data_IF_307460500749
#
_entry.id   IF_307460500749
#
_cell.length_a   1.000
_cell.length_b   1.000
_cell.length_c   1.000
_cell.angle_alpha   90.00
_cell.angle_beta   90.00
_cell.angle_gamma   90.00
#
_symmetry.space_group_name_H-M   'P 1'
#
loop_
_entity.id
_entity.type
_entity.pdbx_description
1 polymer ?
#
# COMPACT_ATOMS: atom_id res chain seq x y z
N UNK A 1 16.20 -11.18 -7.20
CA UNK A 1 14.93 -10.43 -7.09
C UNK A 1 14.46 -10.30 -5.37
N UNK A 2 14.42 -9.48 -5.07
CA UNK A 2 13.04 -9.69 -3.98
C UNK A 2 11.74 -9.97 -4.03
N UNK A 3 10.84 -10.66 -2.63
CA UNK A 3 9.62 -11.13 -2.99
C UNK A 3 8.75 -10.38 -1.94
N UNK A 4 7.70 -9.44 -3.14
CA UNK A 4 7.25 -8.59 -1.70
C UNK A 4 5.70 -9.64 -1.77
N UNK A 5 4.73 -9.90 -0.64
CA UNK A 5 4.03 -10.16 -0.30
C UNK A 5 2.95 -8.84 0.13
N UNK A 6 1.99 -8.30 -0.37
CA UNK A 6 1.28 -7.62 -0.45
C UNK A 6 -0.30 -7.75 -0.76
N UNK A 7 -0.99 -7.05 0.69
CA UNK A 7 -2.41 -7.13 0.76
C UNK A 7 -3.21 -6.68 -0.50
N UNK A 8 -4.54 -7.64 -1.48
CA UNK A 8 -4.62 -7.34 -2.18
C UNK A 8 -5.94 -5.94 -2.43
N UNK A 9 -5.41 -4.95 -1.79
CA UNK A 9 -6.18 -3.48 -1.90
C UNK A 9 -6.07 -2.86 -3.05
N UNK A 10 -7.05 -1.91 -3.47
CA UNK A 10 -7.34 -1.74 -4.61
C UNK A 10 -6.67 -0.23 -4.76
N UNK A 11 -5.67 -0.28 -4.37
CA UNK A 11 -4.40 0.81 -3.58
C UNK A 11 -3.42 0.46 -4.14
N UNK A 12 -2.91 -0.53 -2.92
CA UNK A 12 -1.62 -1.32 -2.82
C UNK A 12 -1.15 -2.36 -3.92
N UNK A 13 -1.97 -2.90 -4.44
CA UNK A 13 -1.92 -3.53 -5.74
C UNK A 13 -1.10 -3.02 -6.50
N UNK A 14 -1.59 -1.59 -7.03
CA UNK A 14 -0.53 -0.67 -8.17
C UNK A 14 1.03 -1.28 -7.90
N UNK A 15 1.14 -1.56 -6.72
CA UNK A 15 3.23 -2.32 -6.32
C UNK A 15 3.06 -3.19 -7.32
N UNK A 16 2.38 -4.31 -7.62
CA UNK A 16 2.52 -5.15 -8.75
C UNK A 16 3.20 -4.66 -9.86
N UNK A 17 2.11 -3.64 -10.41
CA UNK A 17 2.55 -3.17 -11.88
C UNK A 17 3.77 -2.37 -12.17
N UNK A 18 4.01 -1.52 -10.91
CA UNK A 18 5.44 -0.78 -10.46
C UNK A 18 6.56 -1.60 -10.53
N UNK A 19 6.51 -2.33 -9.94
CA UNK A 19 7.87 -3.35 -9.07
C UNK A 19 7.92 -4.76 -9.83
N UNK A 20 6.84 -4.98 -10.16
CA UNK A 20 7.29 -6.70 -10.93
C UNK A 20 6.97 -5.92 -12.11
N UNK A 21 8.24 -6.53 -13.11
CA UNK A 21 8.32 -6.73 -14.79
C UNK A 21 7.47 -7.72 -15.33
N UNK A 22 7.43 -9.03 -14.65
CA UNK A 22 6.16 -10.01 -14.95
C UNK A 22 4.93 -9.90 -14.67
N UNK A 23 4.57 -8.59 -14.05
CA UNK A 23 3.09 -8.71 -14.17
C UNK A 23 2.25 -8.64 -15.31
N UNK A 24 0.84 -9.01 -14.94
CA UNK A 24 -0.13 -9.66 -16.07
C UNK A 24 -0.25 -8.42 -16.85
N UNK A 25 -0.40 -8.28 -17.81
CA UNK A 25 -0.44 -7.62 -18.87
C UNK A 25 -1.54 -6.84 -18.95
N UNK A 26 -2.82 -8.02 -18.54
CA UNK A 26 -4.26 -7.12 -18.45
C UNK A 26 -4.41 -6.24 -17.32
N UNK A 27 -3.76 -6.48 -16.61
CA UNK A 27 -3.47 -5.32 -15.01
C UNK A 27 -3.05 -4.20 -15.17
N UNK A 28 -1.53 -4.25 -16.23
CA UNK A 28 -0.63 -3.51 -16.72
C UNK A 28 -1.67 -2.57 -17.60
N UNK A 29 -2.33 -2.83 -18.22
CA UNK A 29 -3.52 -2.23 -19.11
C UNK A 29 -4.37 -1.35 -18.14
N UNK A 30 -5.11 -2.09 -17.58
CA UNK A 30 -6.47 -1.55 -16.87
C UNK A 30 -5.73 -0.37 -15.80
N UNK A 31 -4.26 -0.83 -15.25
CA UNK A 31 -3.63 0.84 -14.33
C UNK A 31 -3.71 2.60 -15.79
N UNK A 32 -2.59 1.85 -16.47
CA UNK A 32 -2.47 2.55 -17.59
C UNK A 32 -3.95 3.28 -17.92
N UNK A 33 -4.74 2.74 -18.26
CA UNK A 33 -5.80 3.21 -18.29
C UNK A 33 -6.73 4.63 -17.66
N UNK A 34 -6.95 3.51 -16.07
CA UNK A 34 -6.78 4.14 -14.76
C UNK A 34 -6.08 5.25 -14.76
N UNK A 35 -5.16 5.77 -14.56
CA UNK A 35 -3.63 6.92 -14.52
C UNK A 35 -3.79 7.61 -15.72
N UNK A 36 -4.28 7.04 -16.75
CA UNK A 36 -4.46 8.12 -18.33
C UNK A 36 -4.58 9.60 -18.44
N UNK A 37 -5.70 9.96 -17.55
CA UNK A 37 -5.51 11.45 -17.72
C UNK A 37 -4.59 11.88 -16.52
N UNK A 38 -4.23 11.44 -15.30
CA UNK A 38 -3.46 12.49 -14.83
C UNK A 38 -2.06 11.92 -15.14
N UNK A 39 -1.71 10.88 -15.63
CA UNK A 39 -0.13 10.21 -15.98
C UNK A 39 0.08 9.26 -17.04
N UNK A 40 -0.61 10.12 -18.29
CA UNK A 40 -0.21 9.26 -19.49
C UNK A 40 0.65 8.63 -19.76
N UNK A 41 1.68 8.50 -19.43
CA UNK A 41 3.28 7.98 -19.47
C UNK A 41 3.39 6.99 -18.28
N UNK A 42 2.27 6.35 -18.19
CA UNK A 42 1.99 5.50 -16.46
C UNK A 42 3.17 4.42 -16.30
N UNK A 43 3.51 3.44 -17.84
CA UNK A 43 3.98 2.45 -17.97
C UNK A 43 5.67 2.76 -18.26
N UNK A 44 5.84 4.26 -18.89
CA UNK A 44 7.01 4.86 -18.63
C UNK A 44 7.73 4.95 -17.47
N UNK A 45 7.08 5.53 -16.45
CA UNK A 45 7.01 6.24 -15.21
C UNK A 45 7.20 4.70 -14.41
N UNK A 46 6.61 3.13 -14.35
CA UNK A 46 7.26 2.77 -13.65
C UNK A 46 8.32 2.13 -14.30
N UNK A 47 8.67 1.70 -15.49
CA UNK A 47 10.18 1.69 -16.10
C UNK A 47 11.42 2.28 -15.24
N UNK A 48 10.67 3.95 -15.01
CA UNK A 48 12.03 4.50 -14.57
C UNK A 48 12.01 4.63 -12.70
N UNK A 49 10.99 4.17 -12.24
CA UNK A 49 11.29 3.63 -10.94
C UNK A 49 11.70 2.86 -10.92
N UNK A 50 11.67 1.54 -11.30
CA UNK A 50 12.68 -0.03 -11.49
C UNK A 50 13.97 0.79 -11.59
N UNK A 51 14.03 0.94 -12.59
CA UNK A 51 15.59 1.90 -12.53
C UNK A 51 16.00 2.72 -11.32
N UNK A 52 15.11 3.29 -11.10
CA UNK A 52 15.67 4.63 -10.12
C UNK A 52 15.97 3.85 -8.60
N UNK A 53 15.20 2.80 -8.40
CA UNK A 53 15.45 1.92 -6.86
C UNK A 53 15.91 0.59 -6.86
N UNK A 54 17.16 -0.11 -7.53
CA UNK A 54 17.32 -1.16 -8.02
C UNK A 54 17.40 -1.67 -6.21
N UNK A 55 17.24 -1.96 -5.04
CA UNK A 55 16.73 -2.09 -3.71
C UNK A 55 15.88 -2.72 -3.67
N UNK A 56 14.68 -2.62 -4.09
CA UNK A 56 13.66 -2.77 -4.22
C UNK A 56 12.49 -3.42 -5.96
N UNK A 57 13.51 -2.53 -7.09
CA UNK A 57 12.91 -3.11 -8.18
C UNK A 57 14.20 -3.68 -8.89
N UNK A 58 14.04 -4.53 -9.61
CA UNK A 58 12.47 -5.74 -9.88
C UNK A 58 12.31 -6.59 -9.17
N UNK A 59 10.90 -6.71 -8.34
CA UNK A 59 10.38 -7.56 -7.19
C UNK A 59 9.50 -8.16 -7.85
N UNK A 60 9.57 -9.32 -7.66
CA UNK A 60 8.15 -10.70 -7.30
C UNK A 60 7.18 -10.07 -6.79
N UNK A 61 6.09 -10.01 -6.92
CA UNK A 61 5.25 -9.56 -5.94
C UNK A 61 4.15 -10.31 -6.32
N UNK A 62 3.40 -10.69 -4.67
CA UNK A 62 2.33 -11.75 -4.67
C UNK A 62 1.34 -11.21 -3.78
N UNK A 63 0.53 -10.96 -4.36
CA UNK A 63 -1.25 -10.17 -3.77
C UNK A 63 -1.74 -11.55 -3.19
N UNK A 64 -2.73 -11.20 -1.73
CA UNK A 64 -2.66 -12.09 -1.14
C UNK A 64 -4.11 -11.31 -0.76
N UNK A 65 -5.40 -12.13 -0.87
CA UNK A 65 -6.92 -11.77 -0.36
C UNK A 65 -7.27 -12.23 1.28
N UNK A 66 -6.70 -12.59 1.53
CA UNK A 66 -7.26 -13.30 3.04
C UNK A 66 -5.97 -13.56 3.87
N UNK A 67 -5.63 -13.28 5.24
CA UNK A 67 -4.85 -13.71 6.08
C UNK A 67 -4.55 -15.15 6.08
N UNK A 68 -5.00 -15.75 5.55
CA UNK A 68 -4.51 -17.35 5.34
C UNK A 68 -3.34 -17.29 4.39
N UNK A 69 -3.85 -16.76 2.88
CA UNK A 69 -3.38 -16.85 1.97
C UNK A 69 -1.76 -15.88 2.22
N UNK A 70 -1.81 -14.66 3.20
CA UNK A 70 -1.03 -13.74 3.33
C UNK A 70 0.11 -15.21 4.02
N UNK A 71 -0.19 -15.56 4.97
CA UNK A 71 0.54 -16.25 6.30
C UNK A 71 1.12 -17.19 5.10
N UNK A 72 0.80 -18.12 4.22
CA UNK A 72 1.18 -18.57 2.97
C UNK A 72 2.45 -18.43 2.30
N UNK A 73 2.24 -17.15 1.82
CA UNK A 73 3.10 -16.43 1.43
C UNK A 73 4.17 -15.70 1.94
N UNK A 74 4.45 -15.88 3.26
CA UNK A 74 5.64 -15.33 4.19
C UNK A 74 6.51 -16.28 4.57
N UNK A 75 7.06 -17.44 3.85
CA UNK A 75 7.93 -17.77 4.32
C UNK A 75 9.29 -17.37 2.72
N UNK A 76 8.62 -16.74 1.84
CA UNK A 76 9.35 -16.78 0.46
C UNK A 76 9.61 -14.76 0.18
N UNK A 77 9.16 -14.49 1.78
CA UNK A 77 8.87 -12.66 1.88
C UNK A 77 10.23 -11.96 2.45
N UNK A 78 10.90 -11.46 1.28
CA UNK A 78 11.70 -10.30 1.69
C UNK A 78 11.25 -8.61 2.40
N UNK A 79 10.01 -8.91 1.94
CA UNK A 79 9.13 -7.31 2.77
C UNK A 79 7.84 -7.34 2.34
N UNK A 80 7.14 -7.01 3.37
CA UNK A 80 5.28 -7.04 3.54
C UNK A 80 4.84 -6.02 3.37
N UNK A 81 3.86 -5.64 2.43
CA UNK A 81 2.64 -4.46 2.53
C UNK A 81 1.11 -4.51 2.87
N UNK A 82 1.06 -4.54 4.07
CA UNK A 82 -0.30 -4.75 4.59
C UNK A 82 -0.89 -3.32 4.97
N UNK A 83 -2.94 -3.10 4.95
CA UNK A 83 -3.62 -2.15 5.18
C UNK A 83 -4.19 -2.96 6.54
N UNK A 84 -4.77 -4.23 6.66
CA UNK A 84 -5.51 -4.55 7.89
C UNK A 84 -4.95 -5.56 8.08
N UNK A 85 -4.37 -6.52 7.49
CA UNK A 85 -4.20 -7.93 7.57
C UNK A 85 -3.63 -7.74 8.91
N UNK A 86 -3.42 -8.88 9.88
CA UNK A 86 -2.19 -9.04 11.29
C UNK A 86 -0.77 -9.77 10.74
N UNK A 87 0.04 -9.01 11.44
CA UNK A 87 1.30 -9.26 11.59
C UNK A 87 1.97 -9.23 12.94
N UNK A 88 1.93 -10.15 13.33
CA UNK A 88 2.38 -10.40 14.96
C UNK A 88 3.48 -11.31 14.69
N UNK A 89 3.48 -12.61 16.08
CA UNK A 89 4.73 -12.86 16.44
C UNK A 89 4.35 -14.20 15.60
N UNK A 90 3.04 -14.55 14.85
CA UNK A 90 2.87 -15.88 14.67
C UNK A 90 3.38 -15.36 12.62
N UNK A 91 2.62 -14.47 12.36
CA UNK A 91 3.40 -14.04 11.46
C UNK A 91 4.95 -14.26 10.73
N UNK A 92 5.74 -13.31 11.92
CA UNK A 92 6.71 -12.73 11.74
C UNK A 92 7.76 -14.53 12.01
N UNK A 93 7.00 -15.47 12.67
CA UNK A 93 7.43 -16.95 12.43
C UNK A 93 7.87 -17.56 11.38
N UNK A 94 6.57 -17.48 10.55
CA UNK A 94 6.40 -18.05 9.30
C UNK A 94 7.10 -17.50 8.03
N UNK A 95 7.48 -15.70 8.52
CA UNK A 95 8.64 -14.84 7.28
C UNK A 95 10.08 -14.71 7.89
N UNK A 96 10.90 -16.16 7.35
CA UNK A 96 12.34 -16.00 7.85
C UNK A 96 13.10 -15.19 7.29
N UNK A 97 12.62 -14.69 5.91
CA UNK A 97 13.29 -14.01 4.95
C UNK A 97 13.15 -12.34 5.56
N UNK A 98 11.87 -12.14 5.87
CA UNK A 98 11.83 -10.74 6.06
C UNK A 98 12.57 -9.87 6.64
N UNK A 99 12.46 -8.34 5.98
CA UNK A 99 13.75 -7.28 6.51
C UNK A 99 13.30 -5.85 6.45
N UNK A 100 11.76 -6.15 6.29
CA UNK A 100 11.11 -4.82 6.12
C UNK A 100 9.50 -5.38 6.43
N UNK A 101 8.89 -4.48 6.82
CA UNK A 101 7.15 -4.04 7.10
C UNK A 101 7.15 -2.77 6.64
N UNK A 102 5.89 -2.27 5.42
CA UNK A 102 5.45 -1.50 5.60
C UNK A 102 3.41 -1.25 6.02
N UNK A 103 3.03 -0.64 6.83
CA UNK A 103 2.13 -0.31 6.80
C UNK A 103 1.06 0.43 6.08
N UNK A 104 0.02 0.07 5.24
CA UNK A 104 -0.34 1.23 4.51
C UNK A 104 -1.36 2.38 5.13
N UNK A 105 -1.33 2.21 6.52
CA UNK A 105 -1.70 3.31 7.52
C UNK A 105 -1.24 3.98 8.37
N UNK A 106 -1.42 5.28 8.69
CA UNK A 106 -0.91 5.40 9.77
C UNK A 106 -1.19 5.40 11.10
N UNK A 107 -1.91 4.36 11.30
CA UNK A 107 -2.12 3.52 12.48
C UNK A 107 -2.06 1.98 12.46
N UNK A 108 -1.17 1.64 13.32
CA UNK A 108 -0.31 0.19 13.34
C UNK A 108 -0.83 -0.75 14.50
N UNK A 109 -1.97 -0.39 15.06
CA UNK A 109 -2.56 -1.34 15.93
C UNK A 109 -2.51 -3.17 15.46
N UNK A 110 -2.24 -2.87 13.85
CA UNK A 110 -2.26 -4.36 13.39
C UNK A 110 -0.65 -4.68 13.11
N UNK A 111 -0.01 -4.54 14.08
CA UNK A 111 1.50 -4.40 13.64
C UNK A 111 1.76 -4.83 15.11
N UNK A 112 2.46 -6.12 15.69
CA UNK A 112 2.98 -6.51 16.49
C UNK A 112 4.72 -5.35 16.75
N UNK A 113 4.35 -4.35 16.93
CA UNK A 113 5.92 -3.35 16.48
C UNK A 113 7.10 -3.78 17.65
N UNK A 114 6.61 -4.64 19.08
CA UNK A 114 7.41 -5.13 19.85
C UNK A 114 8.26 -5.95 19.77
N UNK A 115 7.36 -7.62 18.62
CA UNK A 115 7.46 -8.54 18.41
C UNK A 115 8.97 -8.33 16.78
N UNK A 116 8.00 -7.39 16.18
CA UNK A 116 9.41 -6.48 15.03
C UNK A 116 10.56 -6.21 15.78
N UNK A 117 10.35 -5.45 16.87
CA UNK A 117 11.96 -5.01 17.16
C UNK A 117 12.89 -5.36 17.65
N UNK A 118 11.90 -7.18 18.40
CA UNK A 118 12.79 -7.93 19.11
C UNK A 118 13.20 -8.75 17.89
N UNK A 119 12.93 -8.83 16.75
CA UNK A 119 13.60 -9.04 15.65
C UNK A 119 14.17 -8.13 14.63
N UNK A 120 14.53 -7.26 15.16
CA UNK A 120 15.61 -6.03 14.25
C UNK A 120 14.61 -5.81 12.79
N UNK A 121 13.57 -5.95 12.63
CA UNK A 121 12.81 -5.89 11.46
C UNK A 121 11.79 -4.68 11.39
N UNK A 122 12.42 -3.60 10.96
CA UNK A 122 11.49 -2.20 10.72
C UNK A 122 10.09 -2.26 10.28
N UNK A 123 9.06 -1.95 11.24
CA UNK A 123 7.67 -1.65 10.53
C UNK A 123 7.55 -0.06 10.30
N UNK A 124 7.01 -0.16 9.56
CA UNK A 124 6.74 1.47 9.16
C UNK A 124 5.69 2.00 8.83
N UNK A 125 4.71 3.45 9.38
CA UNK A 125 3.66 3.50 8.92
C UNK A 125 3.43 4.27 7.90
N UNK A 126 2.50 4.33 6.87
CA UNK A 126 2.30 5.24 5.67
C UNK A 126 1.25 6.62 6.07
N UNK A 127 2.29 7.53 5.85
CA UNK A 127 1.54 8.71 6.27
C UNK A 127 0.97 9.53 4.35
N UNK A 128 -0.53 9.12 4.64
CA UNK A 128 -1.57 8.90 3.15
C UNK A 128 -1.59 11.11 3.26
N UNK A 129 -1.22 11.34 2.35
CA UNK A 129 -1.61 13.03 2.24
C UNK A 129 -2.64 13.68 1.82
N UNK A 130 -3.46 12.62 1.27
CA UNK A 130 -4.84 12.51 1.11
C UNK A 130 -5.59 13.04 2.84
N UNK A 131 -5.35 12.36 3.41
CA UNK A 131 -5.65 12.25 4.90
C UNK A 131 -5.85 13.76 5.53
N UNK A 132 -5.18 14.55 4.94
CA UNK A 132 -5.36 16.46 5.07
C UNK A 132 -6.64 16.49 4.34
N UNK A 133 -6.46 16.16 2.87
CA UNK A 133 -7.56 17.08 2.20
C UNK A 133 -8.88 16.23 3.05
N UNK A 134 -9.15 15.15 3.40
CA UNK A 134 -10.37 14.49 3.88
C UNK A 134 -10.88 15.20 5.03
N UNK A 135 -9.65 15.67 6.28
CA UNK A 135 -10.13 16.65 7.28
C UNK A 135 -10.63 17.80 7.00
N UNK A 136 -9.96 18.45 5.80
CA UNK A 136 -10.22 19.66 5.24
C UNK A 136 -11.50 19.58 4.56
N UNK A 137 -11.91 18.23 4.06
CA UNK A 137 -12.96 18.62 3.28
C UNK A 137 -14.44 18.42 4.52
N UNK A 138 -13.78 17.27 5.46
CA UNK A 138 -15.02 17.30 6.91
C UNK A 138 -15.27 18.42 7.49
N UNK A 139 -14.25 19.44 7.80
CA UNK A 139 -14.55 20.23 8.27
C UNK A 139 -15.04 21.51 7.40
N UNK A 140 -14.76 21.55 6.38
CA UNK A 140 -15.42 22.32 5.24
C UNK A 140 -17.05 21.81 5.24
N UNK A 141 -17.72 20.71 5.16
CA UNK A 141 -18.93 20.29 5.64
C UNK A 141 -19.18 20.92 6.56
N UNK A 142 -18.89 20.75 8.39
CA UNK A 142 -19.18 21.11 9.03
C UNK A 142 -19.52 22.54 9.35
N UNK A 143 -18.54 23.30 8.34
CA UNK A 143 -19.09 24.43 8.22
C UNK A 143 -20.10 25.24 7.97
N UNK A 144 -20.32 24.74 6.55
CA UNK A 144 -21.11 24.81 5.76
C UNK A 144 -22.74 24.48 6.51
N UNK A 145 -22.61 23.19 7.41
CA UNK A 145 -24.40 23.12 7.63
C UNK A 145 -24.34 24.03 8.88
N UNK A 146 -23.43 24.64 9.73
CA UNK A 146 -23.17 25.09 11.10
C UNK A 146 -23.61 26.53 10.79
N UNK A 147 -23.11 27.02 8.85
CA UNK A 147 -23.49 28.05 8.72
C UNK A 147 -25.28 28.39 7.84
N UNK A 148 -25.77 27.29 7.28
CA UNK A 148 -27.17 26.70 6.77
C UNK A 148 -26.27 27.64 5.82
N UNK A 149 -25.14 27.18 4.84
CA UNK A 149 -24.70 27.91 3.68
C UNK A 149 -25.38 27.92 2.37
N UNK A 150 -26.47 26.38 2.40
CA UNK A 150 -27.12 25.82 1.28
C UNK A 150 -28.53 25.99 1.47
N UNK A 151 -28.98 26.55 2.90
CA UNK A 151 -30.08 27.37 2.72
C UNK A 151 -30.27 28.76 2.33
N UNK A 152 -29.32 29.54 2.43
CA UNK A 152 -29.09 31.00 2.54
C UNK A 152 -28.63 31.12 1.12
N UNK A 153 -27.84 30.17 0.25
CA UNK A 153 -27.81 30.23 -1.29
C UNK A 153 -29.15 30.41 -1.82
N UNK A 154 -30.14 30.16 -0.94
CA UNK A 154 -31.43 29.43 -2.38
C UNK A 154 -32.16 31.28 -2.19
N UNK A 155 -31.62 32.20 -1.39
CA UNK A 155 -32.16 33.46 -1.41
C UNK A 155 -31.76 34.39 -2.30
#
# INVERSE_FOLDING_TARGET
MPTLVIQNDHIIRALSVILDPDCDAERITAFADYYSVDMPEFPEWCEQIRKKYPAVAPSRVILTNSQEEFQQALQDADAVVVEDFIVGVEELSLAPKLKFIQNFRTDMRNIDQAACSAKNIPALPFHRTVNVAVGEHAFSLMMALAKKTVETNKL
#
